data_IF_532055667658
#
_entry.id   IF_532055667658
#
_cell.length_a   1.000
_cell.length_b   1.000
_cell.length_c   1.000
_cell.angle_alpha   90.00
_cell.angle_beta   90.00
_cell.angle_gamma   90.00
#
_symmetry.space_group_name_H-M   'P 1'
#
loop_
_entity.id
_entity.type
_entity.pdbx_description
1 polymer ?
#
# COMPACT_ATOMS: atom_id res chain seq x y z
N UNK A 1 14.66 -23.90 -12.84
CA UNK A 1 13.14 -23.53 -12.56
C UNK A 1 12.88 -23.22 -11.39
N UNK A 2 13.46 -23.39 -9.94
CA UNK A 2 12.72 -23.32 -9.10
C UNK A 2 13.19 -22.00 -7.93
N UNK A 3 14.56 -21.61 -8.40
CA UNK A 3 15.24 -20.92 -7.63
C UNK A 3 15.05 -19.32 -7.37
N UNK A 4 14.09 -18.91 -8.47
CA UNK A 4 14.01 -17.47 -8.31
C UNK A 4 12.94 -17.19 -7.66
N UNK A 5 11.76 -18.31 -8.03
CA UNK A 5 10.76 -18.12 -7.00
C UNK A 5 10.68 -18.07 -5.27
N UNK A 6 11.62 -19.26 -4.98
CA UNK A 6 12.56 -19.35 -3.97
C UNK A 6 12.95 -17.80 -3.32
N UNK A 7 13.37 -17.64 -3.73
CA UNK A 7 14.63 -15.90 -3.86
C UNK A 7 13.23 -15.19 -3.55
N UNK A 8 11.96 -15.37 -4.09
CA UNK A 8 11.22 -14.27 -4.08
C UNK A 8 10.79 -14.31 -2.50
N UNK A 9 10.69 -15.23 -2.16
CA UNK A 9 10.15 -16.24 -0.96
C UNK A 9 11.14 -15.63 0.45
N UNK A 10 12.38 -15.78 0.28
CA UNK A 10 13.00 -15.25 0.88
C UNK A 10 13.61 -14.30 1.21
N UNK A 11 13.15 -13.18 0.29
CA UNK A 11 12.91 -11.78 0.29
C UNK A 11 11.93 -11.54 1.09
N UNK A 12 11.00 -12.33 0.95
CA UNK A 12 9.83 -11.39 1.82
C UNK A 12 9.97 -11.80 3.04
N UNK A 13 10.87 -12.86 3.59
CA UNK A 13 10.87 -13.54 5.19
C UNK A 13 11.77 -12.44 5.48
N UNK A 14 13.34 -11.57 4.68
CA UNK A 14 14.48 -11.04 5.24
C UNK A 14 12.85 -9.54 5.12
N UNK A 15 12.28 -9.17 4.74
CA UNK A 15 11.83 -7.89 4.39
C UNK A 15 10.76 -7.94 6.36
N UNK A 16 10.30 -9.15 6.51
CA UNK A 16 9.37 -9.47 7.28
C UNK A 16 10.46 -8.82 8.95
N UNK A 17 11.69 -9.88 8.90
CA UNK A 17 11.98 -10.38 9.75
C UNK A 17 13.60 -9.27 9.97
N UNK A 18 14.10 -8.64 8.52
CA UNK A 18 15.00 -7.69 8.78
C UNK A 18 15.31 -6.41 9.08
N UNK A 19 16.28 -6.44 9.70
CA UNK A 19 16.04 -4.79 10.40
C UNK A 19 16.41 -3.73 9.61
N UNK A 20 15.30 -2.97 9.51
CA UNK A 20 15.34 -1.78 9.03
C UNK A 20 16.09 -0.66 9.35
N UNK A 21 17.47 -0.27 8.87
CA UNK A 21 17.55 1.02 9.18
C UNK A 21 17.24 1.83 8.53
N UNK A 22 16.98 3.14 8.87
CA UNK A 22 16.70 4.44 8.27
C UNK A 22 17.74 5.39 8.25
N UNK A 23 18.62 5.83 7.43
CA UNK A 23 19.84 6.59 7.68
C UNK A 23 19.77 7.72 7.42
N UNK A 24 17.93 8.60 7.11
CA UNK A 24 18.01 9.61 7.57
C UNK A 24 17.48 10.14 8.88
N UNK A 25 17.05 8.85 9.78
CA UNK A 25 16.78 9.00 11.17
C UNK A 25 17.03 7.59 11.95
N UNK A 26 18.08 7.67 12.41
CA UNK A 26 18.92 6.59 13.07
C UNK A 26 17.59 6.15 14.20
N UNK A 27 17.04 6.58 15.32
CA UNK A 27 16.19 6.01 16.05
C UNK A 27 14.88 5.79 15.93
N UNK A 28 14.95 6.01 14.27
CA UNK A 28 13.49 5.15 13.60
C UNK A 28 14.33 3.46 13.54
N UNK A 29 15.00 3.20 13.65
CA UNK A 29 15.39 1.57 13.81
C UNK A 29 14.28 0.66 14.35
N UNK A 30 13.40 -0.13 13.45
CA UNK A 30 12.90 -0.96 13.93
C UNK A 30 13.63 -2.47 12.97
N UNK A 31 13.51 -3.43 14.06
CA UNK A 31 13.54 -4.90 13.63
C UNK A 31 12.75 -5.68 12.75
N UNK A 32 11.21 -5.23 12.98
CA UNK A 32 10.89 -5.87 11.76
C UNK A 32 9.60 -4.99 11.08
N UNK A 33 9.53 -5.34 9.76
CA UNK A 33 8.36 -4.14 8.88
C UNK A 33 6.89 -4.99 9.49
N UNK A 34 6.13 -3.89 9.34
CA UNK A 34 4.64 -4.25 9.39
C UNK A 34 4.32 -5.09 7.80
N UNK A 35 3.28 -6.38 8.54
CA UNK A 35 3.18 -6.86 7.23
C UNK A 35 2.04 -6.22 5.76
N UNK A 36 1.65 -5.27 6.65
CA UNK A 36 0.58 -4.76 5.58
C UNK A 36 1.98 -3.87 4.41
N UNK A 37 3.16 -3.32 5.12
CA UNK A 37 4.13 -2.84 4.54
C UNK A 37 5.00 -3.91 3.10
N UNK A 38 4.90 -4.70 4.61
CA UNK A 38 5.45 -5.81 3.22
C UNK A 38 5.36 -6.33 2.23
N UNK A 39 3.76 -6.72 2.33
CA UNK A 39 2.30 -6.88 1.65
C UNK A 39 2.73 -5.12 0.53
N UNK A 40 2.30 -4.78 0.74
CA UNK A 40 2.99 -3.31 -0.29
C UNK A 40 3.71 -3.37 -1.29
N UNK A 41 5.37 -3.65 -0.73
CA UNK A 41 6.04 -3.78 -1.47
C UNK A 41 6.53 -5.03 -2.23
N UNK A 42 5.90 -6.01 -1.68
CA UNK A 42 5.66 -7.21 -2.12
C UNK A 42 5.29 -7.15 -3.69
N UNK A 43 3.36 -6.30 -3.29
CA UNK A 43 3.23 -6.08 -4.38
C UNK A 43 3.43 -5.27 -6.22
N UNK A 44 4.33 -3.86 -5.57
CA UNK A 44 4.53 -3.39 -6.04
C UNK A 44 6.24 -4.31 -7.09
N UNK A 45 6.80 -4.79 -6.01
CA UNK A 45 8.14 -5.92 -6.70
C UNK A 45 6.98 -7.34 -7.87
N UNK A 46 5.86 -7.52 -7.90
CA UNK A 46 5.15 -8.36 -8.31
C UNK A 46 4.79 -7.64 -9.32
N UNK A 47 4.56 -6.63 -9.65
CA UNK A 47 4.01 -5.68 -10.78
C UNK A 47 5.10 -5.46 -11.35
N UNK A 48 6.67 -5.04 -11.03
CA UNK A 48 7.95 -4.49 -11.91
C UNK A 48 8.24 -6.11 -12.56
N UNK A 49 7.93 -6.88 -12.48
CA UNK A 49 8.20 -8.82 -12.76
C UNK A 49 6.80 -9.26 -13.91
N UNK A 50 5.96 -8.54 -13.60
CA UNK A 50 4.76 -8.99 -14.31
C UNK A 50 5.28 -7.93 -15.72
N UNK A 51 5.46 -6.46 -15.39
CA UNK A 51 5.99 -5.51 -16.74
C UNK A 51 7.35 -6.33 -17.62
N UNK A 52 8.38 -6.76 -16.69
CA UNK A 52 9.41 -7.47 -17.19
C UNK A 52 9.24 -8.38 -17.79
N UNK A 53 8.14 -9.13 -17.53
CA UNK A 53 7.78 -10.39 -18.28
C UNK A 53 7.26 -10.11 -19.54
N UNK A 54 6.06 -9.22 -19.59
CA UNK A 54 4.85 -8.54 -20.70
C UNK A 54 6.03 -8.16 -21.55
N UNK A 55 6.91 -7.41 -21.21
CA UNK A 55 7.84 -6.42 -22.07
C UNK A 55 9.08 -7.51 -22.79
N UNK A 56 8.77 -8.23 -22.34
CA UNK A 56 10.20 -9.91 -23.04
C UNK A 56 11.35 -9.68 -22.42
N UNK A 57 11.61 -8.92 -21.46
CA UNK A 57 13.00 -8.94 -20.32
C UNK A 57 13.46 -10.10 -19.89
N UNK A 58 12.62 -10.86 -18.94
CA UNK A 58 12.46 -12.31 -18.87
C UNK A 58 11.37 -13.29 -18.89
N UNK A 59 11.55 -14.70 -20.12
CA UNK A 59 10.64 -15.29 -20.18
C UNK A 59 9.72 -16.20 -19.07
N UNK A 60 10.31 -15.81 -17.89
CA UNK A 60 9.27 -16.92 -16.78
C UNK A 60 8.78 -15.98 -15.99
N UNK A 61 7.58 -16.11 -15.02
CA UNK A 61 6.54 -16.06 -14.43
C UNK A 61 6.89 -16.18 -13.05
N UNK A 62 7.97 -15.49 -12.41
CA UNK A 62 8.48 -15.60 -10.80
C UNK A 62 7.52 -15.19 -9.66
N UNK A 63 6.73 -14.13 -10.54
CA UNK A 63 6.05 -13.91 -9.30
C UNK A 63 4.64 -14.65 -9.12
N UNK A 64 4.61 -15.91 -9.70
CA UNK A 64 3.29 -16.58 -10.01
C UNK A 64 3.64 -17.38 -8.17
N UNK A 65 2.72 -18.07 -7.90
CA UNK A 65 2.29 -17.94 -6.16
C UNK A 65 2.98 -17.28 -5.06
N UNK A 66 3.25 -16.28 -5.39
CA UNK A 66 3.59 -15.74 -4.16
C UNK A 66 2.33 -14.97 -3.52
N UNK A 67 1.94 -15.54 -2.08
CA UNK A 67 0.84 -15.25 -1.76
C UNK A 67 0.94 -14.23 -0.67
N UNK A 68 0.07 -13.43 0.08
CA UNK A 68 0.09 -11.71 0.33
C UNK A 68 0.05 -12.84 1.86
N UNK A 69 0.73 -11.88 3.10
CA UNK A 69 0.71 -12.35 4.22
C UNK A 69 -1.00 -11.86 4.66
N UNK A 70 -1.45 -12.54 5.74
CA UNK A 70 -2.81 -12.44 6.28
C UNK A 70 -2.61 -11.22 7.31
N UNK A 71 -3.63 -10.24 7.06
CA UNK A 71 -3.68 -9.25 7.91
C UNK A 71 -5.06 -9.49 8.57
N UNK A 72 -5.13 -8.94 10.15
CA UNK A 72 -6.01 -8.44 10.84
C UNK A 72 -7.02 -7.49 9.94
N UNK A 73 -8.06 -7.36 10.01
CA UNK A 73 -9.14 -6.53 9.42
C UNK A 73 -9.28 -5.52 10.83
N UNK A 74 -9.07 -4.83 10.97
CA UNK A 74 -9.64 -4.07 12.26
C UNK A 74 -10.73 -2.98 12.00
N UNK A 75 -11.96 -3.19 12.04
CA UNK A 75 -13.14 -2.72 11.98
C UNK A 75 -12.38 -0.96 12.06
N UNK A 76 -12.91 0.03 10.78
CA UNK A 76 -12.64 1.15 10.73
C UNK A 76 -13.78 2.04 11.69
N UNK A 77 -13.55 2.98 12.44
CA UNK A 77 -14.33 3.82 13.28
C UNK A 77 -15.28 4.66 12.15
N UNK A 78 -16.14 4.29 12.32
CA UNK A 78 -16.46 5.02 11.03
C UNK A 78 -16.83 6.77 11.47
N UNK A 79 -16.72 7.58 10.20
CA UNK A 79 -16.90 8.86 10.91
C UNK A 79 -18.60 9.43 11.13
N UNK A 80 -18.65 10.22 12.05
CA UNK A 80 -19.73 10.49 12.76
C UNK A 80 -20.34 11.87 12.09
N UNK A 81 -21.50 11.95 11.83
CA UNK A 81 -22.34 12.83 11.65
C UNK A 81 -21.87 14.39 11.98
N UNK A 82 -21.71 14.62 13.24
CA UNK A 82 -21.17 15.96 14.15
C UNK A 82 -19.91 16.12 13.48
N UNK A 83 -18.88 14.71 13.57
CA UNK A 83 -17.31 15.26 13.22
C UNK A 83 -17.57 15.61 12.09
N UNK A 84 -18.49 15.27 10.67
CA UNK A 84 -18.48 15.08 9.50
C UNK A 84 -18.59 17.04 9.17
N UNK A 85 -19.47 17.19 9.86
CA UNK A 85 -19.98 18.94 10.28
C UNK A 85 -19.09 19.49 10.35
N UNK A 86 -18.59 18.93 11.78
CA UNK A 86 -17.03 20.00 12.00
C UNK A 86 -15.73 19.93 11.21
N UNK A 87 -15.79 18.83 10.22
CA UNK A 87 -14.73 18.62 9.23
C UNK A 87 -14.83 19.70 8.47
N UNK A 88 -16.24 19.80 7.77
CA UNK A 88 -16.26 20.78 7.10
C UNK A 88 -15.84 22.43 7.17
N UNK A 89 -16.43 22.47 8.53
CA UNK A 89 -16.31 23.90 8.76
C UNK A 89 -15.06 24.66 9.01
N UNK A 90 -14.50 23.22 9.38
CA UNK A 90 -13.01 24.00 10.03
C UNK A 90 -11.70 23.69 8.79
N UNK A 91 -12.13 22.96 7.54
CA UNK A 91 -11.29 22.90 6.38
C UNK A 91 -11.35 24.34 5.16
N UNK A 92 -9.95 24.69 4.82
CA UNK A 92 -10.45 25.22 3.81
C UNK A 92 -11.53 25.14 2.13
N UNK A 93 -11.86 25.74 1.93
CA UNK A 93 -13.24 25.56 1.05
C UNK A 93 -12.51 24.78 -0.39
N UNK A 94 -11.75 24.34 -0.87
CA UNK A 94 -10.87 23.61 -1.82
C UNK A 94 -11.27 22.35 -1.25
N UNK A 95 -10.58 21.84 0.34
CA UNK A 95 -10.57 21.06 0.34
C UNK A 95 -11.82 20.05 0.91
N UNK A 96 -12.75 20.92 1.38
CA UNK A 96 -13.79 20.67 1.82
C UNK A 96 -14.76 19.89 1.16
N UNK A 97 -14.81 20.97 -0.85
CA UNK A 97 -15.31 20.52 -1.31
C UNK A 97 -14.94 18.96 -1.57
N UNK A 98 -13.89 18.51 -1.74
CA UNK A 98 -12.98 17.06 -2.41
C UNK A 98 -14.13 16.18 -1.29
N UNK A 99 -14.20 16.57 -0.08
CA UNK A 99 -14.45 15.68 1.13
C UNK A 99 -16.41 15.81 1.20
N UNK A 100 -16.76 16.18 0.85
CA UNK A 100 -18.35 16.75 0.26
C UNK A 100 -18.45 15.84 -0.77
N UNK A 101 -17.66 15.89 -1.87
CA UNK A 101 -18.11 15.32 -2.98
C UNK A 101 -17.84 13.90 -2.31
N UNK A 102 -17.00 13.06 -1.99
CA UNK A 102 -16.72 11.86 -1.75
C UNK A 102 -18.07 11.08 -0.86
N UNK A 103 -18.10 12.40 -0.17
CA UNK A 103 -19.17 11.76 1.06
C UNK A 103 -20.71 11.27 0.27
N UNK A 104 -20.82 12.23 -0.67
CA UNK A 104 -22.18 12.44 -1.07
C UNK A 104 -22.62 11.56 -2.30
N UNK A 105 -21.20 11.44 -2.97
CA UNK A 105 -20.59 10.54 -4.27
C UNK A 105 -20.49 8.70 -4.21
N UNK A 106 -20.13 8.59 -2.96
CA UNK A 106 -19.01 7.61 -2.98
C UNK A 106 -17.59 7.41 -3.67
N UNK A 107 -17.03 8.64 -4.26
CA UNK A 107 -16.33 8.63 -5.39
C UNK A 107 -15.11 8.50 -4.07
N UNK A 108 -13.69 7.67 -4.82
CA UNK A 108 -12.39 7.83 -4.43
C UNK A 108 -11.55 9.16 -4.34
N UNK A 109 -11.29 9.73 -3.13
CA UNK A 109 -10.36 11.05 -3.78
C UNK A 109 -9.21 11.00 -4.63
N UNK A 110 -9.03 9.83 -5.06
CA UNK A 110 -7.93 9.69 -6.06
C UNK A 110 -8.66 9.92 -7.56
N UNK A 111 -10.38 9.52 -7.81
CA UNK A 111 -10.74 9.78 -8.50
C UNK A 111 -11.61 11.25 -9.17
N UNK A 112 -11.59 12.18 -7.74
CA UNK A 112 -11.99 13.67 -7.39
C UNK A 112 -11.12 14.27 -8.18
N UNK A 113 -9.49 13.99 -7.79
CA UNK A 113 -8.34 14.91 -8.19
C UNK A 113 -8.03 14.50 -9.85
N UNK A 114 -8.22 13.08 -9.91
CA UNK A 114 -8.20 13.26 -11.46
C UNK A 114 -8.67 13.85 -12.28
N UNK A 115 -9.94 14.82 -12.05
CA UNK A 115 -10.81 15.66 -12.83
C UNK A 115 -11.06 16.75 -12.43
N UNK A 116 -10.45 16.88 -11.41
CA UNK A 116 -10.02 18.71 -10.87
C UNK A 116 -8.63 19.33 -11.76
#
# INVERSE_FOLDING_TARGET
MCQEAAEIKNYRKTLLTGTIINLAIPNLARQDRAPSTVNKQMAVLSEMLKLANRSQFILHAPYEGVSRLKLSKNDPAPLLLHEYQTLIATLPRNQALIIIVAAHTGMRPGEICAQA
#
